data_IF_751658440427
#
_entry.id   IF_751658440427
#
_cell.length_a   1.000
_cell.length_b   1.000
_cell.length_c   1.000
_cell.angle_alpha   90.00
_cell.angle_beta   90.00
_cell.angle_gamma   90.00
#
_symmetry.space_group_name_H-M   'P 1'
#
loop_
_entity.id
_entity.type
_entity.pdbx_description
1 polymer ?
#
# COMPACT_ATOMS: atom_id res chain seq x y z
N UNK A 1 11.93 23.06 -7.33
CA UNK A 1 12.95 22.15 -6.04
C UNK A 1 12.59 21.34 -5.18
N UNK A 2 12.90 20.76 -4.76
CA UNK A 2 13.54 20.02 -4.05
C UNK A 2 13.32 20.82 -2.23
N UNK A 3 13.67 21.65 -2.31
CA UNK A 3 14.05 22.28 -0.66
C UNK A 3 14.51 23.84 -1.44
N UNK A 4 13.86 24.96 -1.45
CA UNK A 4 13.91 26.07 -2.09
C UNK A 4 15.16 26.79 -1.18
N UNK A 5 14.63 26.73 0.38
CA UNK A 5 15.12 27.48 1.39
C UNK A 5 16.82 26.50 1.42
N UNK A 6 17.07 26.11 1.20
CA UNK A 6 18.10 25.04 0.84
C UNK A 6 19.07 25.02 -0.57
N UNK A 7 18.50 25.59 -1.59
CA UNK A 7 18.86 25.47 -2.66
C UNK A 7 19.21 24.08 -3.71
N UNK A 8 17.85 23.23 -2.77
CA UNK A 8 18.25 22.00 -3.33
C UNK A 8 17.16 21.57 -5.02
N UNK A 9 17.88 21.22 -5.62
CA UNK A 9 16.89 21.42 -7.20
C UNK A 9 16.63 19.68 -7.86
N UNK A 10 16.35 19.76 -8.53
CA UNK A 10 15.71 18.30 -9.33
C UNK A 10 16.68 17.73 -9.81
N UNK A 11 18.10 18.21 -9.94
CA UNK A 11 19.24 17.53 -10.62
C UNK A 11 20.08 17.14 -9.39
N UNK A 12 19.79 17.32 -7.94
CA UNK A 12 20.68 17.82 -7.20
C UNK A 12 20.97 15.91 -6.39
N UNK A 13 20.08 15.31 -6.65
CA UNK A 13 20.25 13.96 -6.33
C UNK A 13 19.10 12.81 -6.63
N UNK A 14 19.61 12.05 -7.36
CA UNK A 14 18.77 11.15 -8.47
C UNK A 14 17.43 10.18 -8.06
N UNK A 15 17.09 10.09 -6.25
CA UNK A 15 16.56 9.48 -5.70
C UNK A 15 15.70 10.91 -5.27
N UNK A 16 15.94 12.10 -5.07
CA UNK A 16 15.11 13.06 -4.86
C UNK A 16 13.12 12.95 -5.66
N UNK A 17 13.42 13.08 -6.39
CA UNK A 17 12.28 13.22 -7.23
C UNK A 17 11.63 11.48 -7.92
N UNK A 18 11.19 10.92 -7.90
CA UNK A 18 10.56 9.99 -8.10
C UNK A 18 9.16 10.08 -8.93
N UNK A 19 8.91 9.37 -9.87
CA UNK A 19 7.99 10.30 -11.06
C UNK A 19 6.85 9.33 -10.61
N UNK A 20 6.12 8.09 -9.91
CA UNK A 20 5.61 7.32 -9.53
C UNK A 20 4.47 8.37 -8.54
N UNK A 21 5.27 9.02 -7.52
CA UNK A 21 4.64 9.96 -6.67
C UNK A 21 4.97 11.44 -7.30
N UNK A 22 6.11 11.57 -7.72
CA UNK A 22 6.14 13.52 -8.00
C UNK A 22 4.48 13.65 -9.02
N UNK A 23 4.72 13.07 -10.14
CA UNK A 23 3.71 13.14 -11.28
C UNK A 23 2.26 13.85 -10.33
N UNK A 24 1.51 12.76 -9.80
CA UNK A 24 0.30 12.89 -9.54
C UNK A 24 0.62 13.98 -8.56
N UNK A 25 1.75 13.93 -7.68
CA UNK A 25 1.41 14.66 -6.71
C UNK A 25 1.45 16.52 -7.26
N UNK A 26 2.01 16.73 -8.55
CA UNK A 26 1.92 18.22 -9.22
C UNK A 26 0.74 18.27 -10.06
N UNK A 27 -0.12 17.40 -10.84
CA UNK A 27 -0.93 16.71 -11.44
C UNK A 27 -2.21 17.29 -10.28
N UNK A 28 -2.13 16.97 -9.15
CA UNK A 28 -3.23 17.21 -7.90
C UNK A 28 -3.14 18.65 -7.56
N UNK A 29 -1.97 19.30 -7.80
CA UNK A 29 -1.60 20.31 -7.17
C UNK A 29 -1.51 21.65 -8.55
N UNK A 30 -2.49 20.94 -8.92
CA UNK A 30 -2.81 22.13 -10.58
C UNK A 30 -1.92 22.14 -11.99
N UNK A 31 -1.04 20.89 -11.79
CA UNK A 31 0.15 20.85 -12.90
C UNK A 31 1.35 21.76 -12.52
N UNK A 32 1.71 22.59 -11.30
CA UNK A 32 2.37 23.07 -10.45
C UNK A 32 3.71 22.54 -9.96
N UNK A 33 4.83 23.10 -10.02
CA UNK A 33 5.89 23.00 -8.91
C UNK A 33 6.77 23.78 -8.58
N UNK A 34 7.22 23.73 -7.31
CA UNK A 34 7.94 24.72 -6.90
C UNK A 34 8.92 25.28 -7.27
N UNK A 35 9.21 26.77 -7.76
CA UNK A 35 10.19 27.36 -8.41
C UNK A 35 11.21 27.90 -7.36
N UNK A 36 12.60 27.82 -7.45
CA UNK A 36 13.84 28.84 -6.63
C UNK A 36 13.31 29.82 -5.53
N UNK A 37 12.28 30.77 -5.58
CA UNK A 37 11.77 31.80 -4.95
C UNK A 37 10.73 30.85 -4.07
N UNK A 38 10.56 29.29 -3.76
CA UNK A 38 9.46 28.96 -2.62
C UNK A 38 8.32 29.16 -3.59
N UNK A 39 7.76 29.71 -4.68
CA UNK A 39 6.52 29.97 -5.23
C UNK A 39 5.99 28.90 -6.39
N UNK A 40 4.60 28.38 -6.60
CA UNK A 40 4.18 27.69 -7.45
C UNK A 40 4.38 28.48 -8.79
N UNK A 41 4.91 26.88 -9.59
CA UNK A 41 5.22 27.31 -11.43
C UNK A 41 4.50 26.69 -11.91
N UNK A 42 3.97 26.81 -13.28
CA UNK A 42 4.24 25.49 -14.39
C UNK A 42 5.54 25.21 -14.90
N UNK A 43 5.56 23.29 -14.92
CA UNK A 43 6.77 23.60 -15.53
C UNK A 43 6.53 22.31 -16.63
N UNK A 44 7.91 22.14 -17.09
CA UNK A 44 7.93 20.95 -18.31
C UNK A 44 8.07 19.69 -17.64
N UNK A 45 7.34 18.95 -17.66
CA UNK A 45 7.55 17.30 -16.79
C UNK A 45 8.51 16.38 -18.18
N UNK A 46 10.06 16.39 -17.95
CA UNK A 46 10.68 15.81 -18.62
C UNK A 46 10.49 14.14 -18.55
N UNK A 47 9.75 13.24 -19.36
CA UNK A 47 9.91 12.00 -18.75
C UNK A 47 10.41 11.42 -20.22
N UNK A 48 12.04 10.96 -20.35
CA UNK A 48 12.29 10.54 -21.76
C UNK A 48 11.70 9.38 -22.85
N UNK A 49 11.23 8.63 -21.70
CA UNK A 49 10.50 7.35 -22.28
C UNK A 49 9.75 6.99 -22.82
N UNK A 50 8.72 6.70 -23.74
CA UNK A 50 7.37 6.80 -24.52
C UNK A 50 6.35 6.07 -24.23
N UNK A 51 7.23 5.18 -23.61
CA UNK A 51 6.24 3.79 -23.17
C UNK A 51 5.01 4.27 -22.09
N UNK A 52 5.57 5.12 -21.42
CA UNK A 52 4.53 5.60 -20.08
C UNK A 52 4.30 7.04 -19.95
N UNK A 53 4.89 7.92 -20.45
CA UNK A 53 4.80 9.44 -20.50
C UNK A 53 3.53 9.80 -20.95
N UNK A 54 2.67 8.83 -21.78
CA UNK A 54 1.44 9.57 -23.16
C UNK A 54 0.50 9.22 -21.54
N UNK A 55 0.52 8.81 -20.46
CA UNK A 55 -0.66 8.38 -19.38
C UNK A 55 -0.21 9.52 -18.61
N UNK A 56 0.52 10.47 -18.02
CA UNK A 56 0.54 11.71 -17.23
C UNK A 56 0.08 12.51 -18.45
N UNK A 57 0.69 12.47 -19.98
CA UNK A 57 -0.20 13.71 -20.55
C UNK A 57 -1.34 13.43 -20.60
N UNK A 58 -1.58 12.32 -20.74
CA UNK A 58 -3.49 11.97 -21.07
C UNK A 58 -4.00 13.34 -19.71
N UNK A 59 -3.62 12.52 -18.77
CA UNK A 59 -4.33 12.76 -17.40
C UNK A 59 -4.05 14.41 -17.36
N UNK A 60 -2.99 15.25 -17.53
CA UNK A 60 -3.06 16.48 -17.81
C UNK A 60 -3.74 17.47 -18.62
N UNK A 61 -4.00 16.86 -19.97
CA UNK A 61 -4.64 17.18 -20.73
C UNK A 61 -6.38 17.31 -20.32
N UNK A 62 -6.45 15.53 -19.69
CA UNK A 62 -8.23 15.95 -19.25
C UNK A 62 -8.61 16.90 -18.19
N UNK A 63 -7.56 17.07 -17.62
CA UNK A 63 -7.62 18.09 -16.21
C UNK A 63 -7.99 19.42 -16.89
N UNK A 64 -7.02 19.77 -17.99
CA UNK A 64 -6.95 21.18 -18.57
C UNK A 64 -8.43 21.28 -19.07
N UNK A 65 -9.25 20.29 -20.19
CA UNK A 65 -10.37 20.45 -20.54
C UNK A 65 -11.67 20.15 -19.17
N UNK A 66 -11.30 19.77 -18.31
CA UNK A 66 -12.37 19.09 -17.36
C UNK A 66 -12.40 19.89 -16.24
N UNK A 67 -11.64 20.67 -15.77
CA UNK A 67 -10.81 20.74 -14.53
C UNK A 67 -10.53 19.74 -13.37
N UNK A 68 -10.05 19.97 -12.14
CA UNK A 68 -9.92 19.06 -11.10
C UNK A 68 -10.63 18.18 -10.65
N UNK A 69 -10.55 16.34 -10.91
CA UNK A 69 -11.43 15.67 -9.98
C UNK A 69 -11.74 16.20 -9.06
N UNK A 70 -13.29 15.75 -8.32
CA UNK A 70 -13.78 15.78 -7.65
C UNK A 70 -13.99 14.49 -6.39
N UNK A 71 -13.16 14.62 -5.75
CA UNK A 71 -13.18 12.91 -4.54
C UNK A 71 -14.67 12.65 -4.01
N UNK A 72 -15.35 13.81 -4.14
CA UNK A 72 -16.69 13.42 -3.36
C UNK A 72 -17.45 12.69 -4.08
N UNK A 73 -17.61 13.19 -5.74
CA UNK A 73 -18.05 12.18 -6.99
C UNK A 73 -17.46 11.62 -7.66
N UNK A 74 -15.98 11.27 -7.80
CA UNK A 74 -15.30 10.89 -8.51
C UNK A 74 -15.66 8.79 -8.33
N UNK A 75 -15.44 8.39 -9.52
CA UNK A 75 -15.06 6.87 -9.39
C UNK A 75 -13.77 6.68 -8.83
N UNK A 76 -13.96 4.89 -8.43
CA UNK A 76 -12.75 4.30 -7.94
C UNK A 76 -12.19 3.75 -9.53
N UNK A 77 -10.34 3.87 -9.68
CA UNK A 77 -9.89 3.67 -10.34
C UNK A 77 -8.87 2.29 -10.00
N UNK A 78 -9.04 1.18 -8.73
CA UNK A 78 -8.25 -0.06 -8.38
C UNK A 78 -7.28 0.01 -9.92
N UNK A 79 -5.72 -1.62 -9.21
CA UNK A 79 -5.23 -1.80 -10.23
C UNK A 79 -5.08 -3.12 -9.84
N UNK A 80 -5.16 -4.25 -10.99
CA UNK A 80 -4.17 -5.05 -10.97
C UNK A 80 -2.87 -5.27 -11.76
N UNK A 81 -2.32 -5.98 -11.16
CA UNK A 81 -1.07 -5.49 -12.12
C UNK A 81 -0.27 -6.94 -11.94
N UNK A 82 0.67 -6.94 -13.12
CA UNK A 82 1.88 -7.92 -13.44
C UNK A 82 2.95 -7.55 -12.76
N UNK A 83 3.01 -8.33 -11.62
CA UNK A 83 4.86 -8.33 -10.83
C UNK A 83 5.06 -9.61 -10.54
N UNK A 84 4.83 -10.39 -10.35
CA UNK A 84 5.20 -12.26 -10.17
C UNK A 84 6.83 -12.14 -10.73
N UNK A 85 7.00 -12.93 -9.85
CA UNK A 85 9.22 -12.95 -10.48
C UNK A 85 9.71 -12.28 -11.23
N UNK A 86 9.27 -10.98 -10.41
CA UNK A 86 9.69 -9.95 -10.98
C UNK A 86 9.89 -9.63 -12.54
N UNK A 87 8.53 -9.50 -13.21
CA UNK A 87 7.74 -9.35 -13.98
C UNK A 87 8.47 -8.21 -14.67
N UNK A 88 8.91 -8.45 -16.38
CA UNK A 88 9.16 -7.23 -17.15
C UNK A 88 10.15 -6.31 -16.62
N UNK A 89 10.28 -4.48 -16.63
CA UNK A 89 11.51 -3.81 -16.16
C UNK A 89 12.13 -4.32 -14.95
N UNK A 90 11.37 -4.70 -13.93
CA UNK A 90 11.84 -5.37 -12.27
C UNK A 90 12.55 -6.28 -12.23
N UNK A 91 12.82 -6.94 -13.64
CA UNK A 91 13.39 -8.20 -13.55
C UNK A 91 14.80 -7.94 -14.53
N UNK A 92 14.91 -6.70 -15.10
CA UNK A 92 15.84 -6.15 -16.14
C UNK A 92 17.22 -5.78 -15.57
N UNK A 93 17.40 -5.81 -14.52
CA UNK A 93 18.95 -4.61 -13.41
C UNK A 93 19.99 -5.68 -14.21
N UNK A 94 20.25 -7.24 -14.08
CA UNK A 94 21.31 -7.89 -14.39
C UNK A 94 21.38 -7.93 -16.14
N UNK A 95 20.21 -7.67 -16.77
CA UNK A 95 20.50 -8.21 -17.69
C UNK A 95 20.15 -6.11 -18.45
N UNK A 96 21.14 -5.38 -18.10
CA UNK A 96 20.75 -4.09 -18.61
C UNK A 96 22.16 -3.67 -18.57
N UNK A 97 22.67 -3.10 -19.79
CA UNK A 97 24.37 -2.87 -19.99
C UNK A 97 24.19 -1.06 -21.28
N UNK A 98 25.44 -0.90 -20.81
CA UNK A 98 25.93 0.71 -21.44
C UNK A 98 26.87 -0.79 -22.73
N UNK A 99 26.74 -0.32 -23.92
CA UNK A 99 27.59 -0.93 -24.77
C UNK A 99 28.59 0.06 -24.72
N UNK A 100 29.92 -0.41 -24.87
CA UNK A 100 31.59 0.22 -24.66
C UNK A 100 31.63 1.03 -26.36
N UNK A 101 31.09 -0.14 -27.51
CA UNK A 101 31.68 0.19 -28.68
C UNK A 101 30.26 -0.09 -29.43
N UNK A 102 30.53 0.74 -30.84
CA UNK A 102 29.30 0.60 -31.75
C UNK A 102 29.48 -1.01 -32.55
N UNK A 103 28.40 -1.32 -32.52
CA UNK A 103 28.08 -2.98 -32.64
C UNK A 103 26.64 -3.50 -32.97
N UNK A 104 26.47 -4.81 -32.56
CA UNK A 104 25.29 -5.74 -32.67
C UNK A 104 25.14 -6.47 -31.40
N UNK A 105 24.21 -6.12 -30.35
CA UNK A 105 23.81 -7.07 -29.49
C UNK A 105 22.88 -8.08 -29.79
N UNK A 106 22.97 -9.45 -29.64
CA UNK A 106 22.14 -10.50 -29.91
C UNK A 106 21.37 -11.18 -28.90
N UNK A 107 20.29 -12.01 -28.72
CA UNK A 107 20.18 -12.57 -28.03
C UNK A 107 20.51 -14.04 -28.37
N UNK A 108 20.42 -15.21 -28.32
CA UNK A 108 21.02 -16.38 -29.05
C UNK A 108 20.31 -17.60 -28.30
N UNK A 109 19.57 -18.52 -28.99
CA UNK A 109 19.17 -19.41 -27.95
C UNK A 109 19.67 -20.73 -29.52
N UNK A 110 19.78 -22.19 -28.53
CA UNK A 110 20.62 -23.60 -29.66
C UNK A 110 21.01 -22.59 -31.10
N UNK A 111 21.68 -21.56 -31.20
CA UNK A 111 22.20 -21.24 -32.46
C UNK A 111 21.63 -20.57 -33.09
N UNK A 112 20.22 -20.02 -32.64
CA UNK A 112 19.73 -18.90 -33.59
C UNK A 112 19.40 -17.99 -32.99
N UNK A 113 19.43 -16.85 -33.74
CA UNK A 113 19.46 -15.30 -33.41
C UNK A 113 17.57 -15.09 -32.81
N UNK A 114 17.19 -14.95 -31.57
CA UNK A 114 16.07 -14.48 -31.41
C UNK A 114 15.74 -13.02 -31.68
N UNK A 115 16.55 -11.99 -31.27
CA UNK A 115 16.42 -10.92 -30.93
C UNK A 115 17.75 -10.23 -31.55
N UNK A 116 18.10 -9.02 -32.24
CA UNK A 116 19.47 -8.55 -32.60
C UNK A 116 19.21 -6.84 -32.62
N UNK A 117 19.87 -6.02 -32.13
CA UNK A 117 19.97 -4.35 -32.54
C UNK A 117 20.80 -4.11 -32.76
N UNK A 118 20.96 -3.12 -33.64
CA UNK A 118 22.47 -2.33 -33.77
C UNK A 118 22.59 -1.42 -32.43
N UNK A 119 23.86 -1.34 -31.89
CA UNK A 119 23.91 -0.15 -31.05
C UNK A 119 25.37 0.99 -30.87
N UNK A 120 25.24 1.80 -30.79
CA UNK A 120 26.29 2.47 -30.32
C UNK A 120 26.87 2.58 -28.62
N UNK A 121 28.06 3.18 -28.68
CA UNK A 121 28.92 3.55 -27.53
C UNK A 121 28.00 4.30 -26.89
N UNK A 122 27.60 3.75 -25.57
CA UNK A 122 27.29 5.22 -24.82
C UNK A 122 25.36 4.96 -24.99
N UNK A 123 24.93 3.92 -25.69
CA UNK A 123 23.64 3.12 -25.50
C UNK A 123 23.47 3.13 -24.33
N UNK A 124 22.27 2.68 -24.14
CA UNK A 124 21.51 1.83 -23.18
C UNK A 124 20.72 0.91 -23.69
N UNK A 125 21.44 -0.74 -23.36
CA UNK A 125 20.53 -1.61 -23.83
C UNK A 125 19.95 -2.44 -22.54
N UNK A 126 18.58 -3.44 -23.10
CA UNK A 126 18.50 -3.62 -22.01
C UNK A 126 17.28 -5.00 -22.01
N UNK A 127 17.41 -5.92 -21.46
CA UNK A 127 16.26 -7.15 -22.38
C UNK A 127 15.40 -7.54 -20.55
N UNK A 128 14.33 -8.33 -21.19
CA UNK A 128 13.35 -7.63 -19.79
C UNK A 128 12.65 -9.64 -19.73
N UNK A 129 12.05 -10.12 -18.70
CA UNK A 129 11.28 -11.39 -18.90
C UNK A 129 10.23 -11.16 -18.27
N UNK A 130 9.29 -12.44 -18.68
CA UNK A 130 8.17 -12.19 -18.17
C UNK A 130 7.46 -13.85 -18.21
N UNK A 131 7.61 -14.59 -16.99
CA UNK A 131 6.90 -16.11 -17.41
C UNK A 131 5.22 -16.24 -17.57
N UNK A 132 4.80 -17.07 -18.15
CA UNK A 132 3.55 -17.89 -18.52
C UNK A 132 2.59 -18.03 -17.10
N UNK A 133 3.05 -18.31 -16.38
CA UNK A 133 2.40 -18.73 -15.38
C UNK A 133 1.59 -17.54 -14.35
N UNK A 134 2.76 -16.45 -14.04
CA UNK A 134 2.00 -14.85 -13.57
C UNK A 134 1.23 -14.37 -14.88
N UNK A 135 1.54 -14.80 -15.90
CA UNK A 135 -0.02 -13.87 -17.18
C UNK A 135 -0.69 -14.26 -16.82
N UNK A 136 -1.01 -15.64 -16.61
CA UNK A 136 -2.20 -16.60 -16.46
C UNK A 136 -3.14 -16.10 -15.08
N UNK A 137 -2.23 -15.95 -14.16
CA UNK A 137 -2.53 -15.61 -12.77
C UNK A 137 -3.03 -14.35 -12.62
N UNK A 138 -2.33 -13.62 -13.59
CA UNK A 138 -3.12 -12.02 -13.75
C UNK A 138 -4.40 -11.97 -14.26
N UNK A 139 -4.14 -12.79 -15.50
CA UNK A 139 -5.53 -12.38 -16.12
C UNK A 139 -6.99 -12.98 -15.10
N UNK A 140 -6.29 -14.58 -14.55
CA UNK A 140 -7.73 -14.97 -13.67
C UNK A 140 -7.52 -13.96 -12.47
N UNK A 141 -6.73 -12.98 -12.30
CA UNK A 141 -7.00 -11.98 -10.74
C UNK A 141 -8.29 -10.62 -11.73
N UNK A 142 -7.52 -10.24 -12.93
CA UNK A 142 -8.60 -9.57 -13.65
C UNK A 142 -10.04 -9.72 -13.18
N UNK A 143 -10.31 -10.98 -14.39
CA UNK A 143 -11.42 -11.17 -14.11
C UNK A 143 -12.37 -11.69 -12.86
N UNK A 144 -11.76 -11.62 -11.69
CA UNK A 144 -11.88 -11.92 -10.18
C UNK A 144 -12.51 -10.70 -9.98
N UNK A 145 -11.64 -9.55 -9.97
CA UNK A 145 -12.08 -8.60 -9.24
C UNK A 145 -13.22 -7.68 -9.98
N UNK A 146 -13.04 -8.15 -11.44
CA UNK A 146 -14.21 -7.44 -12.53
C UNK A 146 -15.76 -8.01 -12.24
N UNK A 147 -15.30 -9.32 -11.14
CA UNK A 147 -16.96 -9.88 -11.40
C UNK A 147 -17.02 -9.69 -10.03
N UNK A 148 -16.57 -9.58 -8.81
CA UNK A 148 -16.61 -9.19 -7.47
C UNK A 148 -17.16 -7.62 -7.58
N UNK A 149 -16.99 -6.88 -8.48
CA UNK A 149 -17.25 -5.12 -8.40
C UNK A 149 -16.85 -4.98 -6.49
N UNK A 150 -16.34 -5.26 -5.77
CA UNK A 150 -16.24 -4.75 -4.80
C UNK A 150 -15.37 -3.56 -4.63
N UNK A 151 -15.67 -2.25 -4.93
CA UNK A 151 -15.50 -1.22 -4.83
C UNK A 151 -16.76 -0.05 -4.76
N UNK A 152 -16.63 1.04 -4.00
CA UNK A 152 -17.61 2.27 -3.74
C UNK A 152 -18.17 2.24 -4.90
N UNK A 153 -19.51 2.83 -4.93
CA UNK A 153 -20.13 3.16 -6.13
C UNK A 153 -20.34 1.83 -7.27
N UNK A 154 -20.88 0.83 -6.70
CA UNK A 154 -20.44 -0.47 -6.58
C UNK A 154 -22.54 -0.89 -7.71
N UNK A 155 -23.48 -0.13 -7.89
CA UNK A 155 -24.47 -0.50 -8.64
C UNK A 155 -24.77 -0.68 -10.14
N UNK A 156 -23.41 -0.13 -10.61
CA UNK A 156 -23.24 -0.08 -11.97
C UNK A 156 -22.67 -1.15 -12.09
N UNK A 157 -22.35 -2.36 -12.93
CA UNK A 157 -21.07 -3.03 -13.21
C UNK A 157 -19.92 -2.28 -13.68
N UNK A 158 -18.68 -2.87 -12.97
CA UNK A 158 -17.50 -2.39 -13.48
C UNK A 158 -17.03 -2.86 -14.61
N UNK A 159 -15.58 -1.72 -15.40
CA UNK A 159 -15.63 -1.97 -16.12
C UNK A 159 -13.50 -2.54 -16.33
N UNK A 160 -13.20 -3.49 -16.77
CA UNK A 160 -11.62 -4.10 -16.09
C UNK A 160 -11.39 -3.54 -17.84
N UNK A 161 -10.14 -2.83 -17.93
CA UNK A 161 -9.48 -2.39 -19.13
C UNK A 161 -7.87 -2.87 -19.10
N UNK A 162 -7.42 -3.78 -19.65
CA UNK A 162 -5.80 -4.38 -19.65
C UNK A 162 -5.17 -3.56 -20.87
N UNK A 163 -4.49 -2.96 -20.18
CA UNK A 163 -3.36 -1.27 -21.10
C UNK A 163 -2.44 -2.14 -22.00
N UNK A 164 -2.42 -2.20 -22.52
CA UNK A 164 -1.52 -3.08 -23.56
C UNK A 164 -1.36 -2.29 -24.92
N UNK A 165 0.10 -1.46 -25.52
CA UNK A 165 -0.47 -0.87 -26.17
C UNK A 165 0.00 -1.91 -28.05
N UNK A 166 -0.39 -2.04 -28.64
CA UNK A 166 -0.56 -2.72 -30.24
C UNK A 166 1.10 -2.37 -30.70
N UNK A 167 1.81 -1.20 -30.35
CA UNK A 167 3.23 -0.56 -30.94
C UNK A 167 4.33 -1.12 -30.13
N UNK A 168 3.62 -1.65 -28.95
CA UNK A 168 4.99 -2.56 -28.18
C UNK A 168 5.03 -3.93 -28.37
N UNK A 169 6.40 -4.24 -28.94
CA UNK A 169 6.33 -5.99 -29.16
C UNK A 169 6.24 -6.86 -28.25
N UNK A 170 6.55 -6.31 -26.95
CA UNK A 170 5.70 -7.07 -25.77
C UNK A 170 4.59 -7.28 -25.68
N UNK A 171 3.94 -5.84 -25.22
CA UNK A 171 2.63 -5.69 -25.22
C UNK A 171 1.83 -6.45 -26.35
N UNK A 172 2.07 -6.67 -27.63
CA UNK A 172 1.65 -7.57 -28.56
C UNK A 172 1.36 -9.12 -27.91
N UNK A 173 2.52 -9.63 -27.96
CA UNK A 173 2.77 -11.42 -26.54
C UNK A 173 1.64 -10.84 -25.82
N UNK A 174 1.79 -10.23 -24.92
CA UNK A 174 0.71 -9.72 -23.50
C UNK A 174 -0.55 -10.25 -24.22
N UNK A 175 -0.92 -9.72 -25.23
CA UNK A 175 -2.47 -9.44 -25.35
C UNK A 175 -2.80 -10.91 -26.28
N UNK A 176 -1.64 -11.51 -26.41
CA UNK A 176 -2.20 -12.60 -27.25
C UNK A 176 -2.41 -13.90 -26.28
N UNK A 177 -1.91 -13.79 -25.49
CA UNK A 177 -1.92 -14.45 -23.97
C UNK A 177 -3.14 -13.87 -23.07
N UNK A 178 -3.35 -13.19 -23.10
CA UNK A 178 -4.88 -12.28 -22.53
C UNK A 178 -5.64 -13.24 -22.95
N UNK A 179 -6.17 -12.66 -24.49
CA UNK A 179 -6.62 -13.57 -25.72
C UNK A 179 -7.09 -14.77 -25.18
N UNK A 180 -5.62 -15.71 -25.34
CA UNK A 180 -5.66 -16.78 -24.91
C UNK A 180 -6.31 -17.31 -23.57
N UNK A 181 -6.50 -17.04 -22.50
CA UNK A 181 -6.23 -17.56 -20.96
C UNK A 181 -7.60 -16.53 -20.67
N UNK A 182 -8.14 -15.42 -21.19
CA UNK A 182 -8.89 -15.18 -20.75
C UNK A 182 -10.43 -16.00 -20.59
N UNK A 183 -11.08 -16.47 -21.63
CA UNK A 183 -12.02 -17.82 -21.90
C UNK A 183 -12.09 -19.12 -20.94
N UNK A 184 -10.81 -19.26 -19.79
CA UNK A 184 -10.81 -20.09 -19.30
C UNK A 184 -11.37 -20.04 -17.81
N UNK A 185 -11.57 -18.62 -17.56
CA UNK A 185 -11.96 -17.76 -16.25
C UNK A 185 -13.69 -17.18 -16.57
N UNK A 186 -14.23 -17.56 -17.30
CA UNK A 186 -15.63 -17.29 -17.83
C UNK A 186 -15.87 -16.10 -17.60
N UNK A 187 -15.52 -15.50 -19.04
CA UNK A 187 -15.63 -13.60 -18.74
C UNK A 187 -17.17 -13.43 -18.67
N UNK A 188 -18.14 -14.05 -19.59
CA UNK A 188 -19.47 -14.05 -19.62
C UNK A 188 -20.36 -12.75 -18.71
N UNK A 189 -20.53 -12.19 -19.80
CA UNK A 189 -21.49 -10.65 -18.95
C UNK A 189 -20.25 -10.01 -17.66
N UNK A 190 -18.76 -9.97 -18.34
CA UNK A 190 -18.48 -8.80 -17.36
C UNK A 190 -17.87 -7.61 -19.46
N UNK A 191 -17.58 -6.64 -18.78
CA UNK A 191 -16.77 -5.83 -19.44
C UNK A 191 -15.57 -5.54 -19.07
N UNK A 192 -14.95 -6.42 -20.16
CA UNK A 192 -13.74 -6.51 -19.94
C UNK A 192 -12.79 -6.30 -21.92
N UNK A 193 -12.07 -4.97 -21.78
CA UNK A 193 -11.55 -4.89 -22.80
C UNK A 193 -10.07 -4.82 -22.98
N UNK A 194 -9.23 -4.61 -24.25
CA UNK A 194 -7.90 -4.26 -24.42
C UNK A 194 -7.57 -3.06 -24.91
N UNK A 195 -6.83 -1.89 -24.38
CA UNK A 195 -6.89 -1.11 -24.90
C UNK A 195 -5.28 -0.07 -25.08
N UNK A 196 -4.46 0.66 -25.73
CA UNK A 196 -3.35 1.09 -25.91
C UNK A 196 -3.33 2.48 -24.08
N UNK A 197 -2.55 2.22 -23.61
CA UNK A 197 -2.57 3.07 -22.06
C UNK A 197 -2.82 4.37 -22.34
N UNK A 198 -2.92 5.29 -23.39
CA UNK A 198 -3.18 6.36 -23.65
C UNK A 198 -5.05 6.18 -23.74
N UNK A 199 -4.97 5.73 -24.79
CA UNK A 199 -6.74 5.38 -24.99
C UNK A 199 -7.33 4.89 -23.26
N UNK A 200 -6.90 3.87 -22.91
CA UNK A 200 -7.45 3.51 -21.52
C UNK A 200 -7.21 4.46 -20.51
N UNK A 201 -6.43 5.51 -20.21
CA UNK A 201 -6.17 6.21 -19.80
C UNK A 201 -7.58 7.81 -19.91
N UNK A 202 -7.64 7.70 -21.35
CA UNK A 202 -8.92 8.82 -21.25
C UNK A 202 -10.30 8.41 -20.92
N UNK A 203 -10.22 6.86 -20.84
CA UNK A 203 -11.76 6.06 -20.40
C UNK A 203 -11.36 6.02 -19.23
N UNK A 204 -10.67 5.84 -18.53
CA UNK A 204 -10.38 5.78 -17.47
C UNK A 204 -11.17 7.11 -16.51
N UNK A 205 -10.56 8.28 -17.17
CA UNK A 205 -10.48 9.51 -16.52
C UNK A 205 -11.92 10.13 -16.68
N UNK A 206 -12.42 9.63 -17.94
CA UNK A 206 -13.55 10.39 -18.40
C UNK A 206 -14.76 9.33 -17.57
N UNK A 207 -14.60 8.03 -16.78
CA UNK A 207 -15.30 7.18 -16.26
C UNK A 207 -15.34 8.16 -15.09
N UNK A 208 -13.99 7.78 -13.94
CA UNK A 208 -13.86 8.33 -12.89
C UNK A 208 -14.78 9.77 -13.01
N UNK A 209 -14.20 10.80 -13.47
CA UNK A 209 -15.52 11.89 -13.79
C UNK A 209 -16.80 11.58 -13.55
N UNK A 210 -17.62 10.98 -14.16
CA UNK A 210 -18.98 10.22 -13.73
C UNK A 210 -19.45 9.21 -12.95
N UNK A 211 -18.65 9.07 -12.10
CA UNK A 211 -18.56 8.44 -10.51
C UNK A 211 -18.54 7.03 -10.91
N UNK A 212 -18.08 6.41 -12.17
CA UNK A 212 -17.98 5.10 -12.54
C UNK A 212 -16.72 4.42 -12.18
N UNK A 213 -16.20 2.84 -12.10
CA UNK A 213 -15.17 2.52 -11.40
C UNK A 213 -14.68 1.58 -12.50
N UNK A 214 -13.44 1.72 -12.89
CA UNK A 214 -12.89 1.24 -13.61
C UNK A 214 -11.44 0.05 -13.28
N UNK A 215 -11.32 -0.58 -13.29
CA UNK A 215 -9.93 -1.73 -12.94
C UNK A 215 -8.89 -1.83 -14.52
N UNK A 216 -7.94 -1.09 -13.83
CA UNK A 216 -6.75 -0.77 -14.40
C UNK A 216 -5.72 -2.16 -14.45
N UNK A 217 -5.78 -3.01 -15.48
CA UNK A 217 -5.13 -4.44 -15.47
C UNK A 217 -3.92 -3.80 -16.42
N UNK A 218 -2.68 -3.81 -15.60
CA UNK A 218 -1.64 -3.40 -16.03
C UNK A 218 -0.62 -4.40 -16.11
N UNK A 219 0.61 -3.60 -16.60
CA UNK A 219 2.28 -4.49 -16.39
C UNK A 219 2.66 -3.62 -15.09
N UNK A 220 4.01 -4.10 -14.56
CA UNK A 220 4.55 -3.49 -13.42
C UNK A 220 4.68 -2.53 -13.37
N UNK A 221 5.35 -1.51 -14.18
CA UNK A 221 5.85 -0.46 -14.18
C UNK A 221 4.14 0.20 -14.10
N UNK A 222 3.68 0.07 -14.91
CA UNK A 222 2.25 1.04 -14.85
C UNK A 222 1.07 1.05 -13.81
N UNK A 223 1.52 -0.42 -12.63
CA UNK A 223 0.79 -1.03 -11.61
C UNK A 223 1.66 0.06 -10.28
N UNK A 224 2.87 0.22 -10.78
CA UNK A 224 3.36 1.40 -9.45
C UNK A 224 2.91 2.76 -10.15
N UNK A 225 2.92 3.57 -11.47
CA UNK A 225 2.31 4.93 -11.28
C UNK A 225 0.98 4.69 -11.22
N UNK A 226 0.02 3.67 -11.25
CA UNK A 226 -1.26 3.87 -10.99
C UNK A 226 -1.69 3.29 -9.49
N UNK A 227 -0.70 2.79 -9.27
CA UNK A 227 -1.47 2.72 -7.83
C UNK A 227 -0.86 4.30 -6.69
N UNK A 228 -0.10 5.27 -7.04
CA UNK A 228 0.00 6.38 -6.84
C UNK A 228 -0.68 7.24 -7.43
N UNK A 229 -1.31 7.25 -8.65
CA UNK A 229 -1.85 8.50 -9.35
C UNK A 229 -3.37 8.59 -9.17
N UNK A 230 -3.82 7.58 -9.49
CA UNK A 230 -5.53 7.53 -9.23
C UNK A 230 -5.81 7.53 -7.66
N UNK A 231 -5.11 6.98 -6.34
CA UNK A 231 -5.50 7.04 -4.95
C UNK A 231 -4.67 9.11 -4.42
N UNK A 232 -3.52 9.14 -5.30
CA UNK A 232 -3.57 10.39 -4.69
C UNK A 232 -4.81 11.75 -5.22
N UNK A 233 -5.29 11.84 -6.45
CA UNK A 233 -6.20 12.18 -6.92
C UNK A 233 -7.50 12.32 -6.14
N UNK A 234 -7.80 10.18 -5.86
CA UNK A 234 -9.29 10.25 -5.24
C UNK A 234 -8.87 10.90 -3.80
N UNK A 235 -8.11 10.08 -3.00
CA UNK A 235 -7.77 10.11 -1.46
C UNK A 235 -6.92 11.38 -1.03
N UNK A 236 -5.83 11.59 -1.51
CA UNK A 236 -4.96 12.81 -1.50
C UNK A 236 -3.50 12.10 -0.92
N UNK A 237 -3.46 10.76 -0.54
CA UNK A 237 -2.13 10.06 -0.22
C UNK A 237 -2.52 8.29 -1.28
N UNK A 238 -1.45 7.74 -1.40
CA UNK A 238 -1.87 6.78 -1.68
C UNK A 238 -1.25 5.44 -0.87
N UNK A 239 -1.01 6.12 0.57
CA UNK A 239 -0.42 5.38 1.76
C UNK A 239 -1.97 4.73 2.35
N UNK A 240 -3.02 5.49 1.92
CA UNK A 240 -4.61 4.68 2.24
C UNK A 240 -5.22 3.53 1.26
N UNK A 241 -4.52 2.57 1.20
CA UNK A 241 -4.84 1.86 -0.03
C UNK A 241 -4.83 -0.09 0.89
N UNK A 242 -5.56 -0.70 0.42
CA UNK A 242 -5.38 -2.21 0.25
C UNK A 242 -4.67 -2.54 -0.71
N UNK A 243 -3.15 -3.32 -0.44
CA UNK A 243 -2.23 -4.09 -1.58
C UNK A 243 -2.55 -5.18 -0.92
N UNK A 244 -2.66 -6.29 -1.91
CA UNK A 244 -3.26 -7.64 -1.81
C UNK A 244 -2.20 -8.41 -2.82
N UNK A 245 -1.49 -9.36 -2.07
CA UNK A 245 -0.68 -10.24 -2.98
C UNK A 245 -0.90 -11.56 -3.19
N UNK A 246 -1.78 -11.93 -3.76
CA UNK A 246 -2.17 -13.31 -3.89
C UNK A 246 -0.78 -14.10 -4.24
N UNK A 247 -0.51 -15.25 -3.07
CA UNK A 247 0.60 -15.91 -3.31
C UNK A 247 0.50 -17.12 -4.32
N UNK A 248 1.30 -17.36 -5.35
CA UNK A 248 1.24 -18.14 -6.49
C UNK A 248 0.57 -19.60 -5.51
N UNK A 249 1.46 -19.87 -4.43
CA UNK A 249 1.41 -20.99 -3.65
C UNK A 249 0.18 -21.05 -2.75
N UNK A 250 -0.56 -20.24 -2.70
CA UNK A 250 -1.99 -20.17 -1.74
C UNK A 250 -2.20 -19.07 -0.95
N UNK A 251 -0.77 -19.11 -0.71
CA UNK A 251 -0.82 -17.83 0.80
C UNK A 251 -1.25 -16.33 0.23
N UNK A 252 -1.37 -15.67 1.31
CA UNK A 252 -1.49 -14.31 0.57
C UNK A 252 -0.58 -13.22 1.42
N UNK A 253 -0.20 -12.12 0.58
CA UNK A 253 1.14 -10.76 1.59
C UNK A 253 0.32 -9.94 1.53
N UNK A 254 0.01 -8.94 2.50
CA UNK A 254 -0.90 -7.51 2.83
C UNK A 254 -0.16 -6.43 2.97
N UNK A 255 0.27 -6.36 1.69
CA UNK A 255 1.18 -4.82 2.18
C UNK A 255 0.59 -3.68 2.81
N UNK A 256 1.02 -2.79 3.62
CA UNK A 256 -0.04 -2.16 4.43
C UNK A 256 0.13 -0.53 3.72
N UNK A 257 0.77 -0.55 2.60
CA UNK A 257 0.62 0.56 1.63
C UNK A 257 1.65 0.78 0.51
N UNK A 258 1.36 1.70 -0.16
CA UNK A 258 2.65 1.49 -1.46
C UNK A 258 3.28 2.80 -1.00
N UNK A 259 3.55 3.47 -0.05
CA UNK A 259 4.68 4.58 0.27
C UNK A 259 5.72 4.18 0.80
N UNK A 260 6.88 5.18 1.05
CA UNK A 260 7.84 5.18 1.34
C UNK A 260 7.80 4.55 3.03
N UNK A 261 9.24 5.10 3.67
CA UNK A 261 8.90 5.00 5.29
C UNK A 261 8.84 6.66 6.04
N UNK A 262 8.39 7.67 4.99
CA UNK A 262 8.34 8.62 5.99
C UNK A 262 9.96 9.41 6.70
N UNK A 263 10.88 9.24 6.53
CA UNK A 263 11.81 9.47 7.18
C UNK A 263 12.08 11.15 8.07
N UNK A 264 11.20 11.79 7.19
CA UNK A 264 10.64 12.98 7.81
C UNK A 264 10.04 13.41 8.86
N UNK A 265 8.93 11.94 9.53
CA UNK A 265 8.19 11.41 10.70
C UNK A 265 9.51 11.15 11.44
N UNK A 266 10.41 10.11 11.54
CA UNK A 266 11.19 9.97 12.43
C UNK A 266 12.31 11.16 12.98
N UNK A 267 12.47 11.81 12.08
CA UNK A 267 13.39 13.40 12.44
C UNK A 267 12.25 14.22 13.69
N UNK A 268 11.15 13.94 13.18
CA UNK A 268 9.83 14.99 14.20
C UNK A 268 9.94 13.93 15.61
N UNK A 269 9.87 12.90 15.58
CA UNK A 269 10.18 12.21 16.53
C UNK A 269 11.14 12.25 17.43
N UNK A 270 12.30 11.78 17.02
CA UNK A 270 13.59 11.98 18.05
C UNK A 270 13.22 13.97 18.31
N UNK A 271 13.27 14.81 17.52
CA UNK A 271 12.92 16.63 18.12
C UNK A 271 12.15 16.35 19.05
N UNK A 272 10.94 16.29 19.04
CA UNK A 272 9.69 16.34 20.09
C UNK A 272 8.98 15.33 20.49
N UNK A 273 9.23 14.00 20.30
CA UNK A 273 8.51 12.98 20.54
C UNK A 273 7.02 12.49 20.45
N UNK A 274 6.89 13.54 18.96
CA UNK A 274 5.33 13.01 18.27
C UNK A 274 5.64 12.18 16.80
N UNK A 275 5.52 11.20 16.69
CA UNK A 275 4.81 10.31 15.62
C UNK A 275 3.70 10.67 14.64
N UNK A 276 3.66 11.49 13.73
CA UNK A 276 2.68 11.48 12.46
C UNK A 276 2.53 10.72 11.71
N UNK A 277 2.94 9.18 11.92
CA UNK A 277 2.46 8.39 11.08
C UNK A 277 1.29 7.68 11.51
N UNK A 278 0.55 7.53 9.57
CA UNK A 278 -0.97 7.39 9.88
C UNK A 278 -0.90 5.81 9.71
N UNK A 279 -0.89 4.95 10.60
CA UNK A 279 -1.13 3.29 10.52
C UNK A 279 -2.68 2.92 9.73
N UNK A 280 -3.27 3.75 9.32
CA UNK A 280 -4.69 3.21 8.99
C UNK A 280 -4.59 2.47 7.19
N UNK A 281 -3.55 2.36 7.03
CA UNK A 281 -3.09 1.05 6.15
C UNK A 281 -2.59 -0.33 6.54
N UNK A 282 -1.80 -0.64 7.85
CA UNK A 282 -2.21 -1.34 9.00
C UNK A 282 -3.01 -1.98 9.16
N UNK A 283 -4.12 -1.23 9.62
CA UNK A 283 -5.21 -1.33 10.11
C UNK A 283 -6.26 -2.45 9.33
N UNK A 284 -6.29 -2.17 7.88
CA UNK A 284 -6.46 -2.94 6.79
C UNK A 284 -6.32 -4.01 5.95
N UNK A 285 -4.77 -3.49 6.14
CA UNK A 285 -4.21 -5.06 6.15
C UNK A 285 -4.42 -5.79 6.67
N UNK A 286 -4.14 -5.71 8.50
CA UNK A 286 -4.83 -6.96 9.45
C UNK A 286 -6.00 -7.64 8.97
N UNK A 287 -7.10 -6.56 8.57
CA UNK A 287 -8.45 -6.92 8.51
C UNK A 287 -8.43 -8.18 7.58
N UNK A 288 -8.01 -7.82 6.01
CA UNK A 288 -7.86 -8.35 4.79
C UNK A 288 -6.97 -9.79 5.25
N UNK A 289 -6.09 -9.79 5.79
CA UNK A 289 -5.37 -11.27 6.52
C UNK A 289 -5.85 -11.99 7.37
N UNK A 290 -6.99 -11.27 8.41
CA UNK A 290 -7.79 -12.02 9.36
C UNK A 290 -8.96 -12.98 8.73
N UNK A 291 -9.59 -12.09 7.16
CA UNK A 291 -10.73 -12.43 6.40
C UNK A 291 -10.39 -13.84 5.89
N UNK A 292 -8.82 -13.58 4.71
CA UNK A 292 -8.14 -14.84 4.54
C UNK A 292 -7.80 -15.70 4.87
N UNK A 293 -7.37 -15.29 6.34
CA UNK A 293 -7.01 -16.71 7.12
C UNK A 293 -8.50 -17.06 7.45
N UNK A 294 -9.75 -16.76 7.97
CA UNK A 294 -10.66 -16.92 8.33
C UNK A 294 -11.50 -17.77 7.30
N UNK A 295 -11.67 -17.86 6.23
CA UNK A 295 -12.03 -17.99 4.59
C UNK A 295 -11.07 -19.67 4.45
N UNK A 296 -9.61 -19.50 4.57
CA UNK A 296 -9.02 -20.87 4.06
C UNK A 296 -9.18 -22.13 5.31
N UNK A 297 -9.33 -21.50 6.83
CA UNK A 297 -9.35 -21.92 7.44
C UNK A 297 -10.95 -22.32 8.49
N UNK A 298 -11.82 -21.74 7.86
CA UNK A 298 -12.78 -21.96 8.30
C UNK A 298 -13.12 -21.69 10.05
N UNK A 299 -12.49 -20.44 10.35
CA UNK A 299 -12.45 -20.38 11.96
C UNK A 299 -13.03 -18.96 11.69
N UNK A 300 -14.49 -19.52 12.60
CA UNK A 300 -15.63 -18.61 13.01
C UNK A 300 -15.22 -17.20 13.93
N UNK A 301 -14.50 -17.58 14.65
CA UNK A 301 -13.93 -16.65 15.68
C UNK A 301 -13.04 -15.65 14.72
N UNK A 302 -11.82 -16.06 13.87
CA UNK A 302 -11.10 -15.03 12.92
C UNK A 302 -12.17 -14.35 12.67
N UNK A 303 -13.63 -14.81 11.65
CA UNK A 303 -14.37 -14.29 10.84
C UNK A 303 -14.93 -13.10 11.50
N UNK A 304 -15.00 -13.38 13.07
CA UNK A 304 -15.75 -12.48 13.73
C UNK A 304 -14.69 -10.97 14.31
N UNK A 305 -13.61 -11.79 14.55
CA UNK A 305 -12.44 -10.17 14.51
C UNK A 305 -11.87 -9.45 13.79
N UNK A 306 -12.02 -10.10 12.24
CA UNK A 306 -11.87 -9.03 11.17
C UNK A 306 -12.98 -8.30 11.02
N UNK A 307 -14.50 -8.92 11.25
CA UNK A 307 -15.69 -7.64 11.19
C UNK A 307 -15.38 -7.13 11.83
N UNK A 308 -14.92 -7.11 13.45
CA UNK A 308 -15.35 -6.11 14.26
C UNK A 308 -14.16 -4.78 13.88
N UNK A 309 -12.89 -5.58 13.82
CA UNK A 309 -11.59 -4.29 12.98
C UNK A 309 -12.36 -3.46 11.94
N UNK A 310 -13.12 -4.03 10.78
CA UNK A 310 -13.64 -3.43 10.02
C UNK A 310 -14.40 -1.94 10.23
N UNK A 311 -15.68 -2.81 11.14
CA UNK A 311 -16.53 -1.60 11.86
C UNK A 311 -15.23 -0.65 13.27
N UNK A 312 -14.35 -1.06 13.55
CA UNK A 312 -13.79 -0.39 14.36
C UNK A 312 -12.81 0.81 14.00
N UNK A 313 -12.45 0.24 12.69
CA UNK A 313 -11.22 1.21 11.50
C UNK A 313 -12.48 2.41 11.08
N UNK A 314 -14.16 1.99 10.84
CA UNK A 314 -14.84 2.38 10.39
C UNK A 314 -15.21 3.96 11.32
N UNK A 315 -15.40 3.52 12.32
CA UNK A 315 -15.63 4.14 13.43
C UNK A 315 -14.25 5.36 14.23
N UNK A 316 -13.00 4.83 13.89
CA UNK A 316 -12.25 5.43 13.76
C UNK A 316 -11.91 6.57 12.89
N UNK A 317 -12.54 6.44 11.80
CA UNK A 317 -12.31 7.57 10.55
C UNK A 317 -13.66 8.04 10.70
N UNK A 318 -14.76 8.08 11.02
CA UNK A 318 -15.66 8.94 11.31
C UNK A 318 -15.58 9.56 12.46
N UNK A 319 -14.75 9.63 13.55
CA UNK A 319 -14.42 10.24 15.02
C UNK A 319 -13.52 10.63 14.55
N UNK A 320 -12.64 11.17 13.16
CA UNK A 320 -11.43 11.63 12.61
C UNK A 320 -10.44 11.86 13.97
N UNK A 321 -9.83 10.23 14.21
CA UNK A 321 -9.35 10.08 15.32
C UNK A 321 -7.08 9.95 14.62
N UNK A 322 -6.99 10.38 13.67
CA UNK A 322 -6.45 10.34 12.97
C UNK A 322 -4.81 11.29 13.62
N UNK A 323 -3.68 10.89 12.97
CA UNK A 323 -2.48 11.31 14.13
C UNK A 323 -2.42 12.81 13.53
N UNK A 324 -2.60 14.18 14.32
CA UNK A 324 -2.65 15.53 13.96
C UNK A 324 -1.05 15.92 13.32
N UNK A 325 -0.12 16.55 12.78
CA UNK A 325 1.00 17.06 12.40
C UNK A 325 1.56 17.94 13.62
N UNK A 326 1.20 18.05 13.97
CA UNK A 326 1.48 18.81 15.59
C UNK A 326 1.75 18.36 17.25
N UNK A 327 3.07 18.61 17.36
CA UNK A 327 3.28 18.52 18.91
C UNK A 327 2.16 18.51 19.61
N UNK A 328 1.91 17.95 20.85
CA UNK A 328 0.83 18.41 21.94
C UNK A 328 -0.75 18.06 21.30
N UNK A 329 -0.59 17.32 20.40
CA UNK A 329 -2.03 16.82 20.37
C UNK A 329 -1.84 15.16 19.75
N UNK A 330 -2.92 14.44 19.03
CA UNK A 330 -3.15 13.47 19.03
C UNK A 330 -2.06 12.80 18.00
N UNK A 331 -1.31 11.64 18.00
CA UNK A 331 -0.43 10.75 17.17
C UNK A 331 -0.51 9.74 17.00
N UNK A 332 0.35 9.13 16.25
CA UNK A 332 0.36 7.84 15.84
C UNK A 332 -0.01 6.37 17.45
N UNK A 333 0.33 6.85 18.31
CA UNK A 333 0.14 5.79 19.49
C UNK A 333 -1.08 6.42 19.92
N UNK A 334 -1.73 7.53 20.12
CA UNK A 334 -2.83 7.84 20.55
C UNK A 334 -3.76 7.22 19.53
N UNK A 335 -3.87 7.14 17.87
CA UNK A 335 -4.77 6.28 17.10
C UNK A 335 -4.79 5.01 17.15
N UNK A 336 -3.57 4.32 17.83
CA UNK A 336 -3.87 2.72 18.10
C UNK A 336 -4.73 2.53 19.28
N UNK A 337 -4.61 3.66 20.19
CA UNK A 337 -5.71 3.21 21.52
C UNK A 337 -7.03 3.62 20.79
N UNK A 338 -7.53 4.46 20.33
CA UNK A 338 -9.10 4.72 19.65
C UNK A 338 -9.30 3.34 18.77
N UNK A 339 -8.46 2.67 17.82
CA UNK A 339 -8.97 1.22 17.16
C UNK A 339 -8.71 0.06 18.04
N UNK A 340 -7.72 0.03 19.00
CA UNK A 340 -8.05 -1.10 20.25
C UNK A 340 -9.42 -0.47 20.67
N UNK A 341 -9.60 0.52 21.55
CA UNK A 341 -10.83 0.82 22.03
C UNK A 341 -11.99 0.40 21.30
N UNK A 342 -11.95 1.37 20.50
CA UNK A 342 -13.25 0.84 19.23
C UNK A 342 -13.83 -0.98 18.89
N UNK A 343 -12.50 -1.29 18.60
CA UNK A 343 -12.28 -2.53 18.06
C UNK A 343 -12.53 -4.00 19.66
N UNK A 344 -12.52 -3.53 20.62
CA UNK A 344 -12.41 -4.17 22.31
C UNK A 344 -14.37 -3.95 22.12
N UNK A 345 -14.35 -2.49 21.72
CA UNK A 345 -16.65 -2.21 22.29
C UNK A 345 -17.05 -3.19 20.91
N UNK A 346 -16.62 -3.06 19.63
CA UNK A 346 -17.40 -4.17 18.68
C UNK A 346 -17.45 -5.80 19.11
N UNK A 347 -16.40 -5.93 19.60
CA UNK A 347 -16.28 -7.35 20.25
C UNK A 347 -17.01 -7.36 21.06
N UNK A 348 -16.96 -7.06 22.25
CA UNK A 348 -17.94 -6.77 23.51
C UNK A 348 -19.26 -6.69 23.26
N UNK A 349 -19.96 -6.34 21.90
CA UNK A 349 -21.26 -5.53 21.64
C UNK A 349 -21.64 -6.69 21.05
N UNK A 350 -21.03 -7.75 20.47
CA UNK A 350 -21.36 -8.79 19.41
C UNK A 350 -21.83 -10.02 19.62
N UNK A 351 -22.69 -10.81 19.43
CA UNK A 351 -23.87 -12.03 20.04
C UNK A 351 -23.73 -13.29 19.11
N UNK A 352 -22.47 -13.18 18.47
CA UNK A 352 -22.19 -14.62 17.60
C UNK A 352 -21.17 -15.65 18.56
N UNK A 353 -20.35 -15.06 19.55
CA UNK A 353 -19.67 -15.84 20.19
C UNK A 353 -19.66 -15.26 21.75
N UNK A 354 -20.22 -15.85 22.26
CA UNK A 354 -20.41 -15.62 24.05
C UNK A 354 -18.94 -15.59 24.76
N UNK A 355 -17.74 -16.55 23.97
CA UNK A 355 -16.06 -16.38 24.63
C UNK A 355 -15.77 -15.00 24.52
N UNK A 356 -15.89 -15.07 23.15
CA UNK A 356 -14.92 -13.54 22.96
C UNK A 356 -15.48 -12.17 23.12
N UNK A 357 -17.04 -12.59 23.52
CA UNK A 357 -17.77 -11.37 24.08
C UNK A 357 -17.23 -10.83 25.69
N UNK A 358 -17.09 -12.42 26.72
CA UNK A 358 -16.46 -12.13 28.19
C UNK A 358 -15.57 -11.79 28.00
N UNK A 359 -14.54 -11.92 27.01
CA UNK A 359 -13.07 -11.68 27.21
C UNK A 359 -12.71 -10.21 26.84
N UNK A 360 -13.60 -9.68 25.63
CA UNK A 360 -13.78 -8.18 25.44
C UNK A 360 -14.14 -7.47 26.39
N UNK A 361 -15.48 -7.94 26.86
CA UNK A 361 -16.14 -6.88 27.80
C UNK A 361 -15.27 -6.64 28.58
N UNK A 362 -14.16 -7.12 29.85
CA UNK A 362 -13.82 -6.38 30.31
C UNK A 362 -12.95 -5.55 30.09
N UNK A 363 -11.95 -5.98 29.03
CA UNK A 363 -11.44 -4.48 28.67
C UNK A 363 -11.75 -3.67 27.79
N UNK A 364 -12.79 -4.12 27.40
CA UNK A 364 -13.60 -2.86 26.44
C UNK A 364 -14.05 -1.53 27.93
N UNK A 365 -14.52 -2.39 28.96
CA UNK A 365 -14.94 -1.21 29.98
C UNK A 365 -13.64 -0.45 30.65
N UNK A 366 -12.15 -1.44 30.72
CA UNK A 366 -11.42 -0.82 30.79
C UNK A 366 -11.01 0.18 30.46
N UNK A 367 -11.23 0.29 28.93
CA UNK A 367 -10.33 1.35 28.28
C UNK A 367 -11.38 2.18 28.14
N UNK A 368 -12.55 2.80 28.33
CA UNK A 368 -13.49 3.68 28.51
C UNK A 368 -12.80 4.56 29.63
N UNK A 369 -12.97 3.52 31.07
CA UNK A 369 -12.39 4.31 32.41
C UNK A 369 -11.32 4.66 32.78
N UNK A 370 -10.12 4.21 31.86
CA UNK A 370 -8.81 4.54 31.87
C UNK A 370 -8.72 5.39 30.60
N UNK A 371 -9.55 6.18 29.64
CA UNK A 371 -9.23 6.75 28.94
C UNK A 371 -8.57 7.99 28.93
N UNK A 372 -9.21 8.77 29.83
CA UNK A 372 -8.65 10.23 29.77
C UNK A 372 -6.79 10.17 30.57
N UNK A 373 -6.83 9.38 31.31
CA UNK A 373 -5.53 8.72 31.25
C UNK A 373 -4.60 8.24 30.32
N UNK A 374 -5.05 7.54 29.66
CA UNK A 374 -4.13 7.07 28.81
C UNK A 374 -3.32 8.03 27.91
N UNK A 375 -4.54 8.71 26.94
CA UNK A 375 -4.75 9.77 26.16
C UNK A 375 -3.66 11.14 26.97
N UNK A 376 -4.05 11.48 28.01
CA UNK A 376 -2.91 12.11 28.68
C UNK A 376 -1.57 11.98 28.32
N UNK A 377 -1.10 10.62 28.97
CA UNK A 377 0.19 10.16 29.18
C UNK A 377 0.75 10.34 27.25
N UNK A 378 0.15 10.26 26.92
CA UNK A 378 0.13 10.00 25.06
C UNK A 378 0.47 11.29 24.67
N UNK A 379 0.41 12.72 25.64
CA UNK A 379 0.67 13.77 25.13
C UNK A 379 1.70 14.40 26.03
N UNK A 380 1.46 14.05 27.23
CA UNK A 380 2.45 14.20 28.37
C UNK A 380 4.13 13.90 27.61
N UNK A 381 3.92 12.95 26.89
CA UNK A 381 5.49 12.23 26.51
C UNK A 381 5.90 12.91 25.24
N UNK A 382 5.20 14.13 24.81
CA UNK A 382 5.52 14.94 23.56
C UNK A 382 6.37 15.91 24.19
N UNK A 383 6.98 16.82 22.94
CA UNK A 383 7.57 18.26 23.50
C UNK A 383 8.67 17.47 23.38
N UNK A 384 10.09 16.91 23.62
CA UNK A 384 10.87 16.54 24.13
C UNK A 384 11.58 15.73 23.21
N UNK A 385 13.25 15.68 23.38
CA UNK A 385 13.58 15.23 22.16
C UNK A 385 13.53 13.72 22.80
N UNK A 386 13.52 12.71 21.68
CA UNK A 386 13.50 11.34 21.95
C UNK A 386 14.72 10.47 21.43
N UNK A 387 15.87 9.70 22.58
CA UNK A 387 17.01 9.07 22.02
C UNK A 387 16.51 7.73 21.72
N UNK A 388 16.60 7.20 20.58
CA UNK A 388 16.07 5.96 20.15
C UNK A 388 17.32 4.96 20.19
N UNK A 389 18.27 5.77 20.66
CA UNK A 389 19.84 4.67 20.49
C UNK A 389 20.67 4.15 18.79
N UNK A 390 19.88 4.80 18.34
CA UNK A 390 20.33 4.55 16.95
C UNK A 390 19.43 5.18 15.60
N UNK A 391 19.04 4.58 14.35
CA UNK A 391 18.38 5.78 13.05
C UNK A 391 18.11 3.98 12.38
N UNK A 392 18.95 3.70 11.60
CA UNK A 392 18.90 2.21 10.99
C UNK A 392 18.34 1.25 11.90
N UNK A 393 19.11 1.26 12.87
CA UNK A 393 18.79 0.23 14.45
C UNK A 393 18.71 1.01 15.62
N UNK A 394 17.43 1.08 15.95
CA UNK A 394 17.27 1.54 16.79
C UNK A 394 17.93 0.43 18.58
N UNK A 395 18.16 1.22 19.76
CA UNK A 395 18.10 0.72 20.58
C UNK A 395 16.52 0.36 21.14
N UNK A 396 16.23 -1.36 21.47
CA UNK A 396 14.79 -2.21 21.56
C UNK A 396 14.58 -1.32 22.96
N UNK A 397 14.71 -1.48 23.38
CA UNK A 397 14.46 -1.27 25.09
C UNK A 397 13.87 0.59 25.21
N UNK A 398 14.87 1.42 24.35
CA UNK A 398 14.98 3.06 24.48
C UNK A 398 13.56 3.64 23.15
N UNK A 399 13.28 2.12 22.70
CA UNK A 399 11.69 2.43 21.31
C UNK A 399 10.62 1.84 22.18
N UNK A 400 10.82 1.00 22.69
CA UNK A 400 9.90 0.43 23.67
C UNK A 400 9.36 1.47 24.86
N UNK A 401 10.04 1.53 25.60
CA UNK A 401 9.60 2.73 26.64
C UNK A 401 8.77 4.31 25.42
N UNK A 402 9.76 4.73 24.80
CA UNK A 402 9.02 5.57 24.17
C UNK A 402 7.72 5.45 23.00
N UNK A 403 7.59 4.30 22.66
CA UNK A 403 6.47 3.89 22.03
C UNK A 403 5.53 3.69 23.04
N UNK A 404 6.03 2.69 23.99
CA UNK A 404 4.69 2.29 24.84
C UNK A 404 4.60 3.52 25.99
N UNK A 405 4.38 4.66 26.23
CA UNK A 405 4.25 5.36 26.91
C UNK A 405 3.68 5.15 28.59
N UNK A 406 2.03 4.81 28.12
CA UNK A 406 1.34 4.49 28.75
C UNK A 406 0.89 3.29 29.43
N UNK A 407 1.92 3.52 31.05
CA UNK A 407 1.64 1.91 31.88
C UNK A 407 -0.03 1.32 31.96
N UNK A 408 -0.91 2.39 31.87
CA UNK A 408 -2.25 2.08 31.93
C UNK A 408 -3.08 1.38 31.09
N UNK A 409 -2.22 1.47 30.09
CA UNK A 409 -2.63 0.81 28.39
C UNK A 409 -1.96 -0.47 28.35
N UNK A 410 -0.66 -0.67 28.78
CA UNK A 410 0.20 -2.04 28.98
C UNK A 410 -0.38 -2.73 29.68
N UNK A 411 -0.98 -2.31 30.68
CA UNK A 411 -1.05 -3.08 32.04
C UNK A 411 -2.74 -3.91 31.43
N UNK A 412 -4.02 -3.41 30.89
CA UNK A 412 -4.89 -3.84 29.94
C UNK A 412 -4.59 -5.12 28.97
N UNK A 413 -3.63 -4.50 27.83
CA UNK A 413 -3.04 -5.51 27.04
C UNK A 413 -2.56 -6.65 27.35
N UNK A 414 -1.26 -6.54 28.77
CA UNK A 414 -1.29 -7.72 29.05
C UNK A 414 -2.10 -8.39 29.77
N UNK A 415 -2.64 -8.67 30.33
CA UNK A 415 -4.29 -8.94 30.90
C UNK A 415 -5.10 -9.69 29.86
N UNK A 416 -5.14 -8.73 28.47
CA UNK A 416 -5.78 -9.38 27.38
C UNK A 416 -4.90 -10.69 26.99
N UNK A 417 -3.77 -10.48 26.60
CA UNK A 417 -2.76 -11.32 26.29
C UNK A 417 -2.45 -12.86 27.25
N UNK A 418 -2.76 -12.84 28.63
CA UNK A 418 -2.73 -13.81 29.18
C UNK A 418 -4.08 -14.42 29.34
N UNK A 419 -4.73 -13.82 28.57
CA UNK A 419 -6.22 -14.58 28.75
C UNK A 419 -7.07 -14.71 29.96
N UNK A 420 -8.05 -14.92 30.04
CA UNK A 420 -9.01 -14.98 31.38
C UNK A 420 -8.44 -16.16 32.28
N UNK A 421 -6.96 -16.96 32.46
CA UNK A 421 -6.95 -17.51 33.51
C UNK A 421 -7.31 -17.46 35.36
N UNK A 422 -7.97 -17.90 35.68
CA UNK A 422 -7.87 -17.72 37.42
C UNK A 422 -6.12 -17.47 38.05
N UNK A 423 -6.04 -16.47 38.28
CA UNK A 423 -4.27 -15.83 38.94
C UNK A 423 -3.93 -17.29 39.84
N UNK A 424 -2.68 -17.93 38.99
CA UNK A 424 -1.89 -18.76 40.10
C UNK A 424 -0.67 -17.93 39.92
N UNK A 425 -0.24 -18.34 41.01
CA UNK A 425 1.48 -16.88 41.12
C UNK A 425 2.40 -17.70 40.23
N UNK A 426 3.31 -16.31 39.89
CA UNK A 426 4.64 -16.10 39.84
C UNK A 426 5.42 -17.16 38.58
N UNK A 427 6.11 -17.31 37.57
CA UNK A 427 7.19 -16.49 37.20
C UNK A 427 7.57 -16.44 35.80
N UNK A 428 8.74 -15.81 34.80
CA UNK A 428 9.50 -15.45 33.98
C UNK A 428 9.17 -16.03 32.68
N UNK A 429 9.49 -15.15 31.59
CA UNK A 429 9.17 -15.28 30.52
C UNK A 429 9.86 -17.03 29.53
N UNK A 430 8.86 -17.33 28.78
CA UNK A 430 9.56 -17.76 28.36
C UNK A 430 9.37 -17.08 26.45
N UNK A 431 10.49 -17.09 25.83
CA UNK A 431 10.41 -16.95 24.12
C UNK A 431 9.28 -17.87 23.75
N UNK A 432 8.31 -18.16 22.76
CA UNK A 432 8.24 -19.01 22.34
C UNK A 432 8.64 -19.90 21.23
N UNK A 433 9.20 -20.71 21.15
CA UNK A 433 9.33 -20.98 19.89
C UNK A 433 8.81 -21.64 18.97
N UNK A 434 9.41 -21.40 17.56
CA UNK A 434 8.49 -21.96 16.71
C UNK A 434 9.29 -23.10 16.06
N UNK A 435 7.84 -24.06 16.07
CA UNK A 435 7.95 -25.07 16.19
C UNK A 435 8.21 -24.87 14.23
N UNK A 436 8.89 -25.73 13.63
CA UNK A 436 9.17 -25.94 12.29
C UNK A 436 8.25 -27.46 12.01
N UNK A 437 6.93 -27.51 11.11
CA UNK A 437 6.59 -28.81 10.34
C UNK A 437 5.66 -28.54 9.80
N UNK A 438 5.90 -29.31 8.82
CA UNK A 438 4.78 -29.31 7.46
C UNK A 438 3.71 -29.96 7.82
N UNK A 439 3.01 -29.07 7.58
CA UNK A 439 1.48 -29.27 7.35
C UNK A 439 0.53 -27.86 8.52
N UNK A 440 1.43 -26.91 9.08
CA UNK A 440 1.20 -26.21 9.96
C UNK A 440 -0.61 -25.48 9.41
N UNK A 441 -1.60 -25.27 10.63
CA UNK A 441 -2.61 -24.36 10.52
C UNK A 441 -1.94 -23.04 9.92
N UNK A 442 -2.72 -22.40 8.98
CA UNK A 442 -2.23 -21.10 8.49
C UNK A 442 -2.30 -20.18 9.47
N UNK A 443 -1.10 -19.24 9.49
CA UNK A 443 -0.58 -18.14 10.66
C UNK A 443 -0.64 -17.11 9.89
N UNK A 444 -0.46 -16.06 10.40
CA UNK A 444 -0.31 -14.46 9.92
C UNK A 444 0.88 -14.30 10.41
N UNK A 445 1.83 -13.81 9.95
CA UNK A 445 3.75 -13.51 10.35
C UNK A 445 3.35 -11.98 9.78
N UNK A 446 3.70 -11.12 10.52
CA UNK A 446 4.36 -9.95 9.96
C UNK A 446 5.93 -9.95 9.36
N UNK A 447 5.96 -9.44 8.45
CA UNK A 447 7.75 -9.15 8.27
C UNK A 447 8.00 -7.65 7.80
N UNK A 448 9.30 -7.46 8.63
CA UNK A 448 9.79 -6.02 8.62
C UNK A 448 10.23 -5.22 7.48
N UNK A 449 9.80 -4.45 6.90
CA UNK A 449 10.55 -4.02 5.54
C UNK A 449 11.69 -2.54 5.90
N UNK A 450 10.97 -1.76 6.40
CA UNK A 450 11.56 -0.52 6.91
C UNK A 450 11.42 0.25 8.67
N UNK A 451 12.36 0.98 8.28
CA UNK A 451 12.04 2.10 10.33
C UNK A 451 10.63 2.64 11.07
N UNK A 452 10.37 3.24 9.78
CA UNK A 452 8.80 3.84 10.45
C UNK A 452 8.01 2.72 10.42
N UNK A 453 7.48 1.63 9.74
CA UNK A 453 7.06 0.86 10.16
C UNK A 453 7.43 0.30 10.72
N UNK A 454 8.71 0.09 11.20
CA UNK A 454 9.21 -0.82 12.43
C UNK A 454 8.85 0.17 13.84
N UNK A 455 8.75 1.53 13.58
CA UNK A 455 8.15 2.06 15.22
C UNK A 455 6.83 2.23 15.04
N UNK A 456 6.11 2.76 14.22
CA UNK A 456 4.29 2.52 14.11
C UNK A 456 3.89 1.32 14.74
N UNK A 457 4.67 -0.17 14.25
CA UNK A 457 3.90 -1.51 14.67
C UNK A 457 4.38 -2.36 15.53
N UNK A 458 5.43 -1.32 16.28
CA UNK A 458 5.88 -1.99 17.09
C UNK A 458 4.78 -2.20 18.55
N UNK A 459 3.57 -1.04 18.61
CA UNK A 459 2.54 -1.34 19.37
C UNK A 459 2.00 -2.49 19.51
N UNK A 460 1.94 -3.35 18.09
CA UNK A 460 1.03 -4.73 18.06
C UNK A 460 1.51 -6.06 18.58
N UNK A 461 3.14 -5.91 19.18
CA UNK A 461 3.48 -7.20 19.22
C UNK A 461 3.56 -7.58 20.53
N UNK A 462 2.84 -8.59 21.18
CA UNK A 462 2.91 -8.84 22.73
C UNK A 462 4.43 -9.19 22.85
#
# INVERSE_FOLDING_TARGET
MVDSDHGITNLHVPSDIIIDNSMPTAIRAGGKMWDPDGKEADFKAVIPDRCYAGVFHEVVEFCKQNGAFDPKTMGACPNVGLMAQKAEEYGSHPNTFEPKKNGTIRVVANGAILLAHWVEAGDIWRACQTKDAPIKDWVKLAVHNCRANAFPNNDKPCKAIFWLDLQRAHDRILMDKVKKYLPEFKPDGLDIEIMSPVEATRVTCQRAKEGLNTITVTGNVLRDYLTDLFPILELGTSAKMLSIVPLLAGGGMYETGAGGSAPKHVQQFQREGHLRWDSLGEYLALTVAIEDLAAKSGNAKATLLAAALDKAVGKFLVANKNPSRKVREIDNRGSHYWVARYWAEELAAQDQDASLKAIFAAAAKDLVESEQKILQDFIDCQGKSVDLGGYYRVDRAKADAAMNPSQVLNGIIARLAQGSAPSSTASASPALPMRAGSGGAPTIMYTYTDEAPMLATHAFYP
#
